data_IF_172718429340
#
_entry.id   IF_172718429340
#
_cell.length_a   1.000
_cell.length_b   1.000
_cell.length_c   1.000
_cell.angle_alpha   90.00
_cell.angle_beta   90.00
_cell.angle_gamma   90.00
#
_symmetry.space_group_name_H-M   'P 1'
#
loop_
_entity.id
_entity.type
_entity.pdbx_description
1 polymer ?
#
# COMPACT_ATOMS: atom_id res chain seq x y z
N UNK A 1 -33.36 -17.77 -11.75
CA UNK A 1 -34.03 -16.75 -11.46
C UNK A 1 -33.47 -16.29 -10.05
N UNK A 2 -32.64 -15.44 -9.27
CA UNK A 2 -32.80 -14.60 -7.70
C UNK A 2 -31.86 -13.84 -7.83
N UNK A 3 -31.33 -12.56 -8.02
CA UNK A 3 -30.26 -12.09 -7.82
C UNK A 3 -30.24 -11.16 -6.60
N UNK A 4 -29.96 -11.72 -5.32
CA UNK A 4 -29.84 -11.71 -3.86
C UNK A 4 -29.45 -10.31 -4.00
N UNK A 5 -29.94 -9.21 -3.39
CA UNK A 5 -29.60 -7.83 -3.49
C UNK A 5 -28.71 -7.52 -2.18
N UNK A 6 -27.19 -7.97 -1.80
CA UNK A 6 -26.78 -7.12 -0.49
C UNK A 6 -26.47 -5.73 -0.77
N UNK A 7 -27.63 -5.24 0.33
CA UNK A 7 -27.62 -3.66 0.67
C UNK A 7 -26.05 -3.34 0.70
N UNK A 8 -25.64 -2.14 0.22
CA UNK A 8 -24.52 -1.75 0.90
C UNK A 8 -24.47 -0.77 1.69
N UNK A 9 -24.34 -1.20 3.03
CA UNK A 9 -24.70 -0.10 4.33
C UNK A 9 -23.40 0.95 3.92
N UNK A 10 -24.19 2.25 3.50
CA UNK A 10 -23.64 3.49 3.76
C UNK A 10 -22.48 3.94 5.03
N UNK A 11 -20.97 4.01 4.80
CA UNK A 11 -20.64 4.68 5.38
C UNK A 11 -20.78 5.76 5.96
N UNK A 12 -20.90 6.13 7.06
CA UNK A 12 -20.61 7.89 7.32
C UNK A 12 -19.62 8.11 6.65
N UNK A 13 -19.27 9.42 6.19
CA UNK A 13 -18.43 10.26 6.05
C UNK A 13 -18.51 11.17 7.03
N UNK A 14 -17.22 10.81 7.46
CA UNK A 14 -17.07 12.15 8.34
C UNK A 14 -16.93 13.41 7.70
N UNK A 15 -17.56 14.82 7.98
CA UNK A 15 -17.09 15.96 7.04
C UNK A 15 -15.67 16.53 7.33
N UNK A 16 -15.28 15.94 8.13
CA UNK A 16 -14.01 16.31 8.98
C UNK A 16 -12.48 16.87 8.15
N UNK A 17 -12.49 15.48 7.02
CA UNK A 17 -11.89 16.39 5.53
C UNK A 17 -12.31 16.32 4.63
N UNK A 18 -13.32 17.07 4.75
CA UNK A 18 -14.42 18.08 3.50
C UNK A 18 -13.74 19.53 3.93
N UNK A 19 -13.23 19.91 5.18
CA UNK A 19 -12.98 21.27 5.53
C UNK A 19 -11.44 22.01 4.50
N UNK A 20 -10.38 21.10 4.38
CA UNK A 20 -9.43 21.20 3.18
C UNK A 20 -9.73 21.08 1.79
N UNK A 21 -10.68 21.54 1.77
CA UNK A 21 -10.82 21.51 -0.58
C UNK A 21 -9.66 22.25 -0.81
N UNK A 22 -8.76 21.01 -1.27
CA UNK A 22 -7.46 21.41 -2.72
C UNK A 22 -8.21 22.06 -3.64
N UNK A 23 -8.10 23.03 -3.91
CA UNK A 23 -8.85 24.19 -5.04
C UNK A 23 -7.74 23.53 -6.39
N UNK A 24 -8.14 23.09 -7.43
CA UNK A 24 -6.93 22.95 -8.49
C UNK A 24 -6.40 24.34 -8.81
N UNK A 25 -4.82 24.03 -8.78
CA UNK A 25 -4.15 25.26 -8.31
C UNK A 25 -3.42 25.35 -10.28
N UNK A 26 -3.86 24.58 -10.67
CA UNK A 26 -3.55 24.49 -12.93
C UNK A 26 -3.67 25.80 -13.08
N UNK A 27 -3.82 26.99 -12.49
CA UNK A 27 -3.85 28.31 -12.90
C UNK A 27 -3.12 28.98 -13.85
N UNK A 28 -3.96 29.60 -15.46
CA UNK A 28 -3.00 29.84 -16.06
C UNK A 28 -2.17 31.24 -16.10
N UNK A 29 -1.25 31.09 -16.56
CA UNK A 29 0.01 32.19 -15.99
C UNK A 29 1.56 32.05 -15.19
N UNK A 30 0.55 31.07 -14.00
CA UNK A 30 1.65 30.73 -13.38
C UNK A 30 2.75 29.94 -13.52
N UNK A 31 4.17 29.64 -12.69
CA UNK A 31 5.21 28.75 -13.65
C UNK A 31 5.25 27.12 -13.79
N UNK A 32 4.07 27.11 -12.71
CA UNK A 32 3.72 25.28 -12.62
C UNK A 32 2.35 25.43 -13.00
N UNK A 33 1.86 26.28 -14.68
CA UNK A 33 0.92 25.65 -15.38
C UNK A 33 1.27 24.89 -15.98
N UNK A 34 0.70 23.92 -16.03
CA UNK A 34 0.97 22.70 -17.52
C UNK A 34 -0.73 22.31 -18.11
N UNK A 35 -1.09 22.74 -19.18
CA UNK A 35 -2.06 22.76 -20.33
C UNK A 35 -2.54 21.59 -20.50
N UNK A 36 -1.51 20.57 -20.40
CA UNK A 36 -1.33 18.90 -20.43
C UNK A 36 -1.90 18.26 -19.19
N UNK A 37 -1.85 18.72 -18.12
CA UNK A 37 -2.15 18.29 -16.50
C UNK A 37 -3.46 17.91 -16.70
N UNK A 38 -4.10 16.67 -17.48
CA UNK A 38 -4.94 15.97 -16.99
C UNK A 38 -5.02 15.60 -15.79
N UNK A 39 -6.08 15.95 -15.01
CA UNK A 39 -6.53 15.27 -13.42
C UNK A 39 -6.58 13.60 -13.59
N UNK A 40 -5.13 12.83 -13.26
CA UNK A 40 -4.81 11.42 -12.81
C UNK A 40 -5.84 11.37 -11.92
N UNK A 41 -7.10 10.64 -12.90
CA UNK A 41 -8.08 9.83 -12.03
C UNK A 41 -7.29 8.51 -11.88
N UNK A 42 -6.87 8.81 -10.56
CA UNK A 42 -6.23 7.47 -10.08
C UNK A 42 -6.73 6.05 -10.60
N UNK A 43 -6.03 5.01 -11.28
CA UNK A 43 -6.30 3.95 -12.16
C UNK A 43 -6.73 3.26 -11.16
N UNK A 44 -8.02 2.66 -11.06
CA UNK A 44 -8.75 1.96 -9.73
C UNK A 44 -8.28 0.23 -10.68
N UNK A 45 -7.46 0.02 -9.99
CA UNK A 45 -7.00 -1.20 -10.19
C UNK A 45 -8.27 -2.07 -9.55
N UNK A 46 -9.23 -2.35 -10.31
CA UNK A 46 -10.05 -3.53 -9.52
C UNK A 46 -9.29 -4.98 -9.07
N UNK A 47 -8.45 -4.80 -8.34
CA UNK A 47 -7.41 -5.80 -7.74
C UNK A 47 -9.04 -7.08 -6.84
N UNK A 48 -9.03 -8.16 -7.16
CA UNK A 48 -9.88 -9.15 -6.71
C UNK A 48 -8.94 -9.43 -5.74
N UNK A 49 -9.50 -9.77 -4.58
CA UNK A 49 -9.06 -10.10 -2.99
C UNK A 49 -7.96 -11.28 -2.99
N UNK A 50 -8.22 -12.37 -4.57
CA UNK A 50 -7.00 -13.69 -4.42
C UNK A 50 -6.13 -12.88 -4.99
N UNK A 51 -6.08 -12.12 -5.70
CA UNK A 51 -5.15 -11.41 -6.90
C UNK A 51 -3.92 -10.52 -5.62
N UNK A 52 -4.52 -10.03 -4.80
CA UNK A 52 -4.08 -9.30 -3.85
C UNK A 52 -2.92 -10.40 -2.82
N UNK A 53 -3.74 -11.40 -2.48
CA UNK A 53 -3.60 -12.36 -2.07
C UNK A 53 -2.09 -13.11 -2.70
N UNK A 54 -2.07 -13.39 -3.85
CA UNK A 54 -0.98 -13.77 -4.69
C UNK A 54 -0.19 -12.83 -5.01
N UNK A 55 -0.42 -10.95 -5.18
CA UNK A 55 0.67 -10.45 -5.05
C UNK A 55 1.62 -10.49 -3.49
N UNK A 56 0.81 -10.44 -2.56
CA UNK A 56 1.64 -10.71 -1.05
C UNK A 56 2.34 -11.52 -1.30
N UNK A 57 1.64 -12.49 -0.88
CA UNK A 57 2.95 -13.62 -1.38
C UNK A 57 4.01 -13.48 -2.10
N UNK A 58 3.81 -13.40 -3.65
CA UNK A 58 4.86 -12.77 -4.46
C UNK A 58 6.01 -11.91 -3.62
N UNK A 59 5.54 -11.50 -3.07
CA UNK A 59 6.57 -9.76 -2.37
C UNK A 59 7.12 -10.68 -1.13
N UNK A 60 6.16 -11.39 -0.54
CA UNK A 60 7.62 -12.20 0.95
C UNK A 60 8.04 -13.03 0.10
N UNK A 61 7.67 -13.79 -1.05
CA UNK A 61 8.71 -14.33 -1.43
C UNK A 61 10.24 -14.07 -2.07
N UNK A 62 10.06 -12.82 -2.21
CA UNK A 62 11.01 -12.36 -2.73
C UNK A 62 12.02 -11.56 -1.61
N UNK A 63 11.18 -11.25 -0.73
CA UNK A 63 11.92 -10.98 0.48
C UNK A 63 12.58 -11.71 1.71
N UNK A 64 12.03 -13.05 1.27
CA UNK A 64 11.92 -14.12 2.39
C UNK A 64 13.88 -14.27 2.67
N UNK A 65 14.59 -14.45 1.69
CA UNK A 65 16.38 -14.92 1.65
C UNK A 65 16.58 -13.58 2.81
N UNK A 66 16.28 -12.66 2.56
CA UNK A 66 16.86 -11.71 2.98
C UNK A 66 16.73 -11.60 4.42
N UNK A 67 15.24 -11.66 5.13
CA UNK A 67 14.79 -12.23 6.53
C UNK A 67 15.39 -13.61 6.69
N UNK A 68 15.95 -14.38 6.46
CA UNK A 68 16.81 -15.73 6.87
C UNK A 68 17.81 -15.35 7.35
N UNK A 69 18.51 -15.37 6.15
CA UNK A 69 19.54 -14.00 6.45
C UNK A 69 20.43 -13.62 7.52
N UNK A 70 19.06 -12.69 7.91
CA UNK A 70 19.39 -11.92 9.06
C UNK A 70 19.35 -13.00 10.29
N UNK A 71 18.33 -13.61 10.38
CA UNK A 71 17.99 -14.19 11.32
C UNK A 71 19.22 -15.29 11.57
N UNK A 72 19.78 -15.75 10.58
CA UNK A 72 20.83 -16.71 10.58
C UNK A 72 21.99 -15.86 11.10
N UNK A 73 22.15 -14.62 10.55
CA UNK A 73 23.23 -14.09 11.49
C UNK A 73 23.26 -13.68 12.68
N UNK A 74 22.02 -13.59 13.49
CA UNK A 74 21.57 -13.14 14.69
C UNK A 74 21.86 -14.47 15.22
N UNK A 75 21.55 -15.86 15.25
CA UNK A 75 21.59 -16.93 15.54
C UNK A 75 23.02 -17.35 15.99
N UNK A 76 23.85 -16.71 14.77
CA UNK A 76 25.32 -17.39 14.34
C UNK A 76 26.19 -16.33 15.54
N UNK A 77 25.71 -15.36 15.49
CA UNK A 77 25.92 -14.77 16.60
C UNK A 77 26.38 -14.68 18.35
N UNK A 78 24.93 -15.15 18.48
CA UNK A 78 24.44 -15.79 19.55
C UNK A 78 25.04 -17.13 20.03
N UNK A 79 25.31 -17.76 19.40
CA UNK A 79 26.14 -19.12 19.56
C UNK A 79 27.51 -18.65 19.91
N UNK A 80 28.11 -17.67 18.83
CA UNK A 80 29.84 -17.29 19.38
C UNK A 80 29.81 -16.62 20.54
N UNK A 81 28.81 -15.69 21.06
CA UNK A 81 28.69 -15.23 22.04
C UNK A 81 28.85 -16.01 23.48
N UNK A 82 27.74 -17.39 23.26
CA UNK A 82 27.65 -18.49 24.20
C UNK A 82 28.70 -19.08 23.86
N UNK A 83 29.50 -19.62 22.96
CA UNK A 83 31.06 -19.98 23.13
C UNK A 83 31.77 -19.58 23.55
N UNK A 84 32.27 -18.33 23.50
CA UNK A 84 33.32 -17.66 24.25
C UNK A 84 32.51 -17.46 25.68
N UNK A 85 31.66 -17.32 26.57
CA UNK A 85 31.12 -17.23 27.89
C UNK A 85 31.07 -18.01 28.94
N UNK A 86 30.98 -19.68 27.57
CA UNK A 86 31.31 -20.76 28.14
C UNK A 86 32.62 -21.14 28.49
#
# INVERSE_FOLDING_TARGET
>A
MKKEKREKKKKYRDNFDDETTFANMNVEGFRWYDPHRKNRKKEKTDISKKEYWAMVRGAFRAMWPMFVCLIAGGILMWLLAYLWLT
#
